data_IF_558060557946
#
_entry.id   IF_558060557946
#
_cell.length_a   1.000
_cell.length_b   1.000
_cell.length_c   1.000
_cell.angle_alpha   90.00
_cell.angle_beta   90.00
_cell.angle_gamma   90.00
#
_symmetry.space_group_name_H-M   'P 1'
#
loop_
_entity.id
_entity.type
_entity.pdbx_description
1 polymer ?
#
# COMPACT_ATOMS: atom_id res chain seq x y z
N UNK A 1 11.34 -4.32 10.35
CA UNK A 1 12.24 -2.99 10.95
C UNK A 1 10.50 -1.87 10.65
N UNK A 2 9.71 -1.41 11.58
CA UNK A 2 8.96 -0.17 11.81
C UNK A 2 9.49 0.73 11.48
N UNK A 3 9.79 1.66 10.21
CA UNK A 3 10.64 3.08 9.87
C UNK A 3 9.12 3.89 9.99
N UNK A 4 9.41 4.70 10.76
CA UNK A 4 8.79 5.40 10.88
C UNK A 4 9.05 7.17 10.19
N UNK A 5 8.41 7.89 9.14
CA UNK A 5 8.70 8.67 9.06
C UNK A 5 8.12 8.72 7.45
N UNK A 6 6.36 8.86 7.44
CA UNK A 6 6.00 9.40 6.73
C UNK A 6 4.37 10.04 7.20
N UNK A 7 4.28 11.32 8.10
CA UNK A 7 3.10 11.46 8.69
C UNK A 7 1.81 11.15 8.26
N UNK A 8 1.23 11.04 7.34
CA UNK A 8 -0.06 9.67 6.63
C UNK A 8 -0.01 8.62 6.78
N UNK A 9 1.35 7.89 7.00
CA UNK A 9 1.33 6.24 6.60
C UNK A 9 2.17 5.67 7.96
N UNK A 10 1.63 4.51 7.99
CA UNK A 10 2.29 3.35 8.93
C UNK A 10 3.19 2.49 7.98
N UNK A 11 4.09 2.43 8.37
CA UNK A 11 5.34 1.61 7.46
C UNK A 11 5.91 0.56 8.25
N UNK A 12 5.68 -0.53 7.18
CA UNK A 12 6.45 -1.68 8.01
C UNK A 12 7.43 -2.24 6.91
N UNK A 13 8.84 -2.65 7.59
CA UNK A 13 9.53 -3.21 6.20
C UNK A 13 10.11 -4.35 6.61
N UNK A 14 10.42 -5.32 5.63
CA UNK A 14 11.46 -6.61 6.02
C UNK A 14 12.37 -6.86 4.88
N UNK A 15 13.64 -6.05 5.16
CA UNK A 15 14.60 -6.47 3.69
C UNK A 15 15.04 -7.92 3.29
N UNK A 16 14.52 -8.27 4.19
CA UNK A 16 15.20 -9.97 4.02
C UNK A 16 13.89 -10.16 3.09
N UNK A 17 12.55 -10.20 2.48
CA UNK A 17 11.76 -10.91 1.66
C UNK A 17 11.47 -9.32 0.98
N UNK A 18 12.41 -8.35 1.04
CA UNK A 18 11.93 -7.38 0.06
C UNK A 18 10.62 -7.00 0.09
N UNK A 19 9.90 -6.83 1.53
CA UNK A 19 8.60 -6.53 1.62
C UNK A 19 8.89 -4.63 2.16
N UNK A 20 7.49 -4.25 1.73
CA UNK A 20 6.92 -2.70 2.22
C UNK A 20 5.64 -3.25 2.49
N UNK A 21 5.44 -2.89 3.59
CA UNK A 21 3.84 -2.78 4.40
C UNK A 21 2.98 -1.42 4.85
N UNK A 22 2.39 -1.39 3.90
CA UNK A 22 1.72 0.34 4.40
C UNK A 22 0.14 0.83 4.91
N UNK A 23 0.54 1.52 5.90
CA UNK A 23 -1.48 1.60 6.05
C UNK A 23 -1.15 3.00 6.48
N UNK A 24 -2.52 3.53 5.61
CA UNK A 24 -2.79 5.15 5.41
C UNK A 24 -3.30 5.16 7.01
N UNK A 25 -3.07 6.45 7.82
CA UNK A 25 -3.24 6.83 9.07
C UNK A 25 -4.23 7.92 9.15
N UNK A 26 -5.44 8.16 8.80
CA UNK A 26 -6.73 9.01 8.60
C UNK A 26 -6.73 9.64 9.63
N UNK A 27 -6.45 11.04 9.44
CA UNK A 27 -6.26 12.46 9.81
C UNK A 27 -7.57 13.13 9.77
N UNK A 28 -8.08 14.19 10.80
CA UNK A 28 -8.79 14.64 10.72
C UNK A 28 -9.37 15.67 9.71
N UNK A 29 -8.43 15.92 9.08
CA UNK A 29 -8.84 16.72 7.34
C UNK A 29 -8.47 15.21 6.42
N UNK A 30 -8.95 14.75 6.26
CA UNK A 30 -8.79 13.17 5.41
C UNK A 30 -8.85 14.40 3.56
N UNK A 31 -7.29 14.14 3.17
CA UNK A 31 -7.48 14.52 1.91
C UNK A 31 -6.29 13.66 1.44
N UNK A 32 -6.05 13.19 0.40
CA UNK A 32 -4.96 12.50 -0.21
C UNK A 32 -3.82 13.55 -0.16
N UNK A 33 -2.56 13.33 0.00
CA UNK A 33 -1.47 13.98 0.72
C UNK A 33 -0.24 13.24 -0.68
N UNK A 34 -0.80 14.09 -1.45
CA UNK A 34 0.49 13.87 -2.53
C UNK A 34 1.76 13.63 -2.80
N UNK A 35 2.41 14.48 -2.23
CA UNK A 35 3.36 14.58 -1.77
C UNK A 35 3.87 13.86 -0.67
N UNK A 36 3.37 12.72 0.45
CA UNK A 36 3.64 12.28 1.16
C UNK A 36 3.39 10.60 0.23
N UNK A 37 2.36 10.68 -0.50
CA UNK A 37 2.45 9.18 -1.71
C UNK A 37 3.63 9.57 -2.70
N UNK A 38 4.50 10.33 -2.90
CA UNK A 38 5.26 10.58 -3.78
C UNK A 38 6.54 10.11 -3.25
N UNK A 39 6.81 10.72 -1.40
CA UNK A 39 7.60 10.55 -0.66
C UNK A 39 7.88 8.84 -0.37
N UNK A 40 6.65 8.36 -0.34
CA UNK A 40 6.74 6.96 -0.04
C UNK A 40 6.80 5.74 -1.79
N UNK A 41 6.53 6.23 -2.45
CA UNK A 41 7.13 5.81 -3.88
C UNK A 41 8.60 5.67 -3.78
N UNK A 42 9.19 7.05 -3.88
CA UNK A 42 10.51 7.28 -3.52
C UNK A 42 11.35 6.17 -2.32
N UNK A 43 10.81 6.05 -1.14
CA UNK A 43 11.04 5.21 -0.58
C UNK A 43 11.01 3.64 -1.16
N UNK A 44 10.29 3.33 -1.09
CA UNK A 44 9.78 1.78 -1.74
C UNK A 44 10.95 1.65 -3.13
N UNK A 45 11.08 3.13 -3.72
CA UNK A 45 12.24 2.29 -4.99
C UNK A 45 13.55 2.36 -4.45
N UNK A 46 14.12 3.30 -3.25
CA UNK A 46 15.22 3.31 -2.35
C UNK A 46 15.57 1.63 -1.96
N UNK A 47 14.45 1.18 -1.40
CA UNK A 47 14.46 -0.36 -0.71
C UNK A 47 14.53 -1.34 -1.68
N UNK A 48 14.71 -1.02 -2.87
CA UNK A 48 14.21 -2.29 -4.10
C UNK A 48 13.04 -2.96 -3.65
N UNK A 49 11.92 -2.62 -2.98
CA UNK A 49 11.10 -3.45 -2.67
C UNK A 49 10.25 -4.22 -3.46
N UNK A 50 10.25 -5.30 -3.26
CA UNK A 50 9.56 -6.60 -4.45
C UNK A 50 8.39 -6.93 -4.29
N UNK A 51 7.61 -6.42 -2.69
CA UNK A 51 6.55 -7.17 -2.05
C UNK A 51 6.09 -6.31 -1.59
N UNK A 52 5.05 -5.17 -1.99
CA UNK A 52 4.04 -4.02 -1.49
C UNK A 52 2.63 -4.62 -1.09
N UNK A 53 2.48 -4.65 0.35
CA UNK A 53 0.94 -3.96 0.90
C UNK A 53 0.46 -3.17 1.52
N UNK A 54 -0.82 -2.66 0.65
CA UNK A 54 -1.20 -1.12 0.85
C UNK A 54 -2.48 -1.68 1.47
N UNK A 55 -2.68 -1.23 2.64
CA UNK A 55 -4.19 -1.07 3.27
C UNK A 55 -4.81 0.27 3.04
N UNK A 56 -6.20 0.21 1.83
CA UNK A 56 -6.52 1.17 1.49
C UNK A 56 -7.95 1.26 2.02
N UNK A 57 -7.82 0.76 3.01
CA UNK A 57 -9.86 0.72 3.54
C UNK A 57 -9.68 2.26 4.75
N UNK A 58 -8.65 2.50 5.40
CA UNK A 58 -8.62 4.29 5.53
C UNK A 58 -8.46 5.23 4.96
N UNK A 59 -7.68 4.89 3.37
CA UNK A 59 -8.12 5.85 2.15
C UNK A 59 -9.11 7.03 2.61
N UNK A 60 -8.67 8.72 2.34
CA UNK A 60 -9.92 9.49 2.24
C UNK A 60 -11.10 9.11 0.51
N UNK A 61 -11.93 9.50 0.65
CA UNK A 61 -13.01 10.08 -0.53
C UNK A 61 -11.47 10.69 -1.54
N UNK A 62 -11.69 10.23 -2.35
CA UNK A 62 -10.74 10.88 -3.22
C UNK A 62 -11.67 11.81 -4.59
N UNK A 63 -10.66 13.12 -4.77
CA UNK A 63 -11.50 14.03 -5.99
C UNK A 63 -11.08 13.79 -6.98
N UNK A 64 -11.82 14.28 -7.79
CA UNK A 64 -11.67 13.74 -9.51
C UNK A 64 -9.99 14.27 -9.78
N UNK A 65 -9.64 15.00 -8.80
CA UNK A 65 -8.05 16.24 -9.37
C UNK A 65 -7.50 14.69 -8.51
N UNK A 66 -7.47 14.23 -7.93
CA UNK A 66 -6.53 12.73 -7.03
C UNK A 66 -6.73 11.57 -7.87
N UNK A 67 -7.61 11.07 -8.45
CA UNK A 67 -8.15 9.79 -9.11
C UNK A 67 -7.04 10.01 -10.86
N UNK A 68 -7.36 11.34 -11.00
CA UNK A 68 -6.58 11.79 -12.55
C UNK A 68 -5.05 11.94 -11.93
N UNK A 69 -4.29 12.44 -10.53
CA UNK A 69 -3.22 12.51 -10.27
C UNK A 69 -2.54 10.76 -9.69
N UNK A 70 -3.68 9.41 -9.30
CA UNK A 70 -3.10 8.65 -9.30
C UNK A 70 -2.72 7.96 -10.65
N UNK A 71 -3.60 8.27 -11.65
CA UNK A 71 -3.10 7.58 -12.55
C UNK A 71 -2.06 7.96 -13.76
N UNK A 72 -2.06 9.28 -13.45
CA UNK A 72 -0.93 10.26 -14.19
C UNK A 72 0.16 10.07 -13.87
N UNK A 73 0.65 10.04 -12.49
CA UNK A 73 1.58 10.20 -12.01
C UNK A 73 2.15 8.49 -10.78
N UNK A 74 1.12 8.60 -10.13
CA UNK A 74 1.43 8.01 -9.22
C UNK A 74 1.28 6.17 -9.70
N UNK A 75 0.81 5.30 -10.33
CA UNK A 75 0.53 4.69 -11.68
C UNK A 75 1.71 4.15 -12.00
N UNK A 76 2.32 4.86 -13.05
CA UNK A 76 3.55 5.23 -14.12
C UNK A 76 4.83 4.53 -12.89
N UNK A 77 4.79 5.55 -11.76
CA UNK A 77 6.09 5.35 -10.56
C UNK A 77 6.13 4.31 -10.13
N UNK A 78 4.60 3.47 -9.76
CA UNK A 78 4.43 2.55 -9.07
C UNK A 78 4.99 1.10 -10.09
N UNK A 79 4.70 1.35 -10.91
CA UNK A 79 5.02 0.13 -12.28
C UNK A 79 6.61 0.17 -12.82
N UNK A 80 6.98 1.16 -12.45
CA UNK A 80 8.54 1.25 -12.07
C UNK A 80 9.43 0.85 -11.31
N UNK A 81 8.65 0.29 -10.27
CA UNK A 81 9.23 -0.39 -9.10
C UNK A 81 10.00 -1.55 -9.86
N UNK A 82 10.63 -2.32 -9.18
CA UNK A 82 11.43 -3.98 -9.32
C UNK A 82 9.68 -4.75 -8.65
N UNK A 83 8.78 -4.11 -8.40
CA UNK A 83 7.64 -4.94 -7.70
C UNK A 83 7.49 -6.33 -8.46
N UNK A 84 7.35 -7.71 -7.83
CA UNK A 84 7.01 -8.68 -8.44
C UNK A 84 5.43 -9.21 -7.78
N UNK A 85 5.30 -8.52 -6.32
CA UNK A 85 3.76 -8.70 -6.13
C UNK A 85 3.44 -7.31 -5.15
N UNK A 86 2.18 -7.44 -5.57
CA UNK A 86 1.31 -5.79 -4.94
C UNK A 86 0.08 -6.66 -4.26
N UNK A 87 -0.40 -6.26 -3.32
CA UNK A 87 -1.53 -6.86 -2.43
C UNK A 87 -1.93 -5.12 -1.90
N UNK A 88 -3.54 -5.15 -2.03
CA UNK A 88 -3.64 -3.80 -1.83
C UNK A 88 -5.54 -4.48 -0.96
N UNK A 89 -5.36 -4.37 0.52
CA UNK A 89 -6.65 -4.22 1.59
C UNK A 89 -7.90 -3.32 0.90
N UNK A 90 -9.05 -3.62 1.00
CA UNK A 90 -10.33 -3.19 0.53
C UNK A 90 -11.25 -3.67 1.11
N UNK A 91 -12.16 -2.21 1.82
CA UNK A 91 -13.05 -2.46 2.61
C UNK A 91 -14.44 -3.30 2.00
N UNK A 92 -14.36 -4.38 2.17
CA UNK A 92 -16.28 -5.14 1.46
C UNK A 92 -17.33 -4.39 1.91
N UNK A 93 -17.50 -3.57 2.23
CA UNK A 93 -18.69 -2.33 2.08
C UNK A 93 -18.35 -0.97 1.07
N UNK A 94 -16.85 -0.75 0.79
CA UNK A 94 -16.81 0.03 -0.11
C UNK A 94 -16.88 -0.18 -1.61
N UNK A 95 -18.23 0.08 -2.48
CA UNK A 95 -18.11 0.03 -3.52
C UNK A 95 -17.47 1.09 -4.57
N UNK A 96 -17.09 2.28 -4.41
CA UNK A 96 -16.19 2.74 -5.03
C UNK A 96 -14.85 2.61 -5.36
N UNK A 97 -14.30 1.37 -4.14
CA UNK A 97 -13.09 0.91 -4.65
C UNK A 97 -13.31 0.13 -5.73
N UNK A 98 -14.54 -0.48 -6.51
CA UNK A 98 -14.36 -1.41 -7.53
C UNK A 98 -14.27 -0.60 -8.83
N UNK A 99 -14.44 0.65 -9.31
CA UNK A 99 -13.82 1.55 -10.08
C UNK A 99 -12.38 1.81 -10.39
N UNK A 100 -11.79 1.96 -8.53
CA UNK A 100 -10.81 2.53 -8.78
C UNK A 100 -9.71 1.10 -9.14
N UNK A 101 -10.47 -0.08 -8.63
CA UNK A 101 -9.41 -1.55 -8.90
C UNK A 101 -9.85 -1.72 -10.24
N UNK A 102 -10.83 -1.24 -11.06
CA UNK A 102 -11.21 -1.58 -12.31
C UNK A 102 -10.11 -0.82 -13.08
N UNK A 103 -10.32 1.03 -12.57
CA UNK A 103 -9.31 1.89 -13.17
C UNK A 103 -7.74 1.34 -13.28
N UNK A 104 -7.74 0.60 -12.01
CA UNK A 104 -6.27 0.11 -11.90
C UNK A 104 -5.83 -1.16 -13.20
N UNK A 105 -6.96 -2.18 -12.81
CA UNK A 105 -6.73 -3.18 -14.20
C UNK A 105 -6.80 -2.96 -15.56
N UNK A 106 -7.77 -1.96 -16.04
CA UNK A 106 -7.67 -1.46 -17.40
C UNK A 106 -6.38 -0.44 -17.55
N UNK A 107 -5.91 0.53 -16.90
CA UNK A 107 -4.87 1.14 -16.79
C UNK A 107 -3.72 0.46 -17.18
N UNK A 108 -3.58 -0.65 -16.35
CA UNK A 108 -1.99 -1.08 -16.38
C UNK A 108 -1.81 -2.81 -17.03
N UNK A 109 -2.77 -3.13 -17.08
CA UNK A 109 -2.79 -4.38 -18.23
C UNK A 109 -1.88 -5.23 -19.23
N UNK A 110 -1.42 -3.63 -19.88
CA UNK A 110 -0.40 -3.97 -21.03
C UNK A 110 0.98 -3.86 -20.16
N UNK A 111 1.31 -3.03 -19.16
CA UNK A 111 2.71 -3.20 -18.60
C UNK A 111 2.74 -3.47 -17.16
N UNK A 112 1.83 -4.01 -16.44
CA UNK A 112 2.32 -5.08 -15.19
C UNK A 112 3.04 -5.80 -15.35
N UNK A 113 4.08 -6.04 -14.73
CA UNK A 113 5.34 -7.35 -14.64
C UNK A 113 5.40 -7.83 -13.25
N UNK A 114 4.37 -7.83 -12.54
CA UNK A 114 3.84 -7.99 -11.10
C UNK A 114 2.71 -8.20 -10.97
N UNK A 115 2.85 -9.52 -9.90
CA UNK A 115 1.24 -10.14 -9.78
C UNK A 115 0.52 -9.31 -8.21
N UNK A 116 -0.69 -8.73 -9.08
CA UNK A 116 -1.60 -8.15 -8.11
C UNK A 116 -2.64 -8.79 -7.52
N UNK A 117 -3.04 -8.48 -5.96
CA UNK A 117 -4.09 -9.71 -5.39
C UNK A 117 -4.93 -8.09 -4.64
N UNK A 118 -5.82 -8.52 -4.29
CA UNK A 118 -6.97 -8.16 -3.59
C UNK A 118 -7.81 -8.64 -2.43
N UNK A 119 -7.55 -8.32 -0.88
CA UNK A 119 -8.02 -8.77 0.32
C UNK A 119 -8.63 -7.87 0.95
N UNK A 120 -9.44 -8.73 1.93
CA UNK A 120 -10.33 -7.57 2.87
C UNK A 120 -9.39 -8.00 4.03
N UNK A 121 -9.00 -9.06 4.47
CA UNK A 121 -7.98 -9.53 5.35
C UNK A 121 -6.42 -8.80 5.37
N UNK A 122 -6.05 -8.52 6.21
CA UNK A 122 -4.58 -7.93 6.27
C UNK A 122 -3.52 -9.27 6.29
N UNK A 123 -4.48 -9.95 7.16
CA UNK A 123 -3.53 -11.23 7.74
C UNK A 123 -3.21 -12.12 6.81
N UNK A 124 -4.15 -12.80 5.87
CA UNK A 124 -4.40 -13.70 5.03
C UNK A 124 -3.70 -12.87 3.91
N UNK A 125 -3.80 -11.70 3.56
CA UNK A 125 -3.08 -11.13 2.43
C UNK A 125 -1.44 -11.15 2.67
N UNK A 126 -1.11 -11.39 3.84
CA UNK A 126 0.38 -10.85 4.21
C UNK A 126 0.90 -12.21 3.97
N UNK A 127 0.53 -13.28 4.14
CA UNK A 127 0.63 -14.56 4.35
C UNK A 127 0.68 -14.77 2.79
N UNK A 128 -0.01 -14.55 1.97
CA UNK A 128 0.03 -14.94 0.46
C UNK A 128 1.28 -13.82 0.02
N UNK A 129 1.41 -12.82 0.24
CA UNK A 129 2.03 -11.88 -0.23
C UNK A 129 3.60 -12.45 -0.14
N UNK A 130 3.87 -13.09 0.97
CA UNK A 130 5.56 -13.67 1.44
C UNK A 130 5.42 -15.39 1.27
N UNK A 131 4.77 -15.88 0.81
CA UNK A 131 4.36 -17.64 0.33
C UNK A 131 4.85 -17.93 1.53
N UNK A 132 3.46 -17.74 2.66
CA UNK A 132 3.62 -18.14 3.84
C UNK A 132 5.25 -18.34 4.32
N UNK A 133 5.71 -17.28 4.47
CA UNK A 133 7.57 -17.49 5.00
C UNK A 133 6.87 -17.65 6.26
N UNK A 134 8.04 -18.43 7.08
CA UNK A 134 8.54 -17.87 8.11
C UNK A 134 8.61 -17.19 9.06
N UNK A 135 8.98 -15.78 9.11
CA UNK A 135 9.13 -14.49 9.23
C UNK A 135 7.64 -13.90 9.58
N UNK A 136 6.17 -14.55 8.63
CA UNK A 136 5.08 -13.46 8.64
C UNK A 136 4.52 -13.64 10.10
N UNK A 137 4.43 -13.83 11.37
CA UNK A 137 3.95 -14.43 12.98
C UNK A 137 4.91 -13.35 13.63
N UNK A 138 6.21 -12.88 13.22
CA UNK A 138 7.03 -11.92 13.50
C UNK A 138 6.61 -10.34 13.22
N UNK A 139 6.29 -10.70 11.88
CA UNK A 139 5.74 -9.57 11.43
C UNK A 139 4.22 -9.16 11.47
N UNK A 140 3.38 -9.78 11.85
CA UNK A 140 2.53 -9.71 12.35
C UNK A 140 2.39 -8.83 13.91
N UNK A 141 3.44 -9.71 14.94
CA UNK A 141 3.21 -9.25 16.25
C UNK A 141 4.01 -7.99 16.17
N UNK A 142 4.83 -7.45 15.38
CA UNK A 142 5.79 -5.86 15.18
C UNK A 142 4.71 -5.17 14.72
N UNK A 143 3.41 -5.46 13.81
CA UNK A 143 2.22 -4.96 13.57
C UNK A 143 1.38 -4.01 14.87
N UNK A 144 1.12 -5.45 15.26
CA UNK A 144 0.20 -5.36 16.44
C UNK A 144 1.22 -4.45 18.12
N UNK A 145 1.87 -4.68 18.12
CA UNK A 145 2.29 -3.54 18.94
C UNK A 145 2.97 -2.46 18.44
N UNK A 146 2.69 -1.99 17.48
CA UNK A 146 3.13 -0.53 17.33
C UNK A 146 2.12 0.61 17.93
N UNK A 147 3.02 1.81 18.23
CA UNK A 147 2.12 2.17 18.81
C UNK A 147 1.25 3.24 17.92
N UNK A 148 -0.11 3.74 18.83
CA UNK A 148 -1.33 4.02 18.32
C UNK A 148 -0.96 5.33 17.43
N UNK A 149 -1.31 5.44 16.31
CA UNK A 149 -1.02 7.04 15.76
C UNK A 149 -1.54 8.01 17.02
N UNK A 150 -1.23 9.26 17.06
CA UNK A 150 -1.97 10.35 18.14
C UNK A 150 -2.28 10.61 17.72
N UNK A 151 -3.54 11.09 18.68
CA UNK A 151 -4.95 11.28 18.66
C UNK A 151 -4.81 12.84 18.03
N UNK A 152 -5.67 13.17 16.74
CA UNK A 152 -5.61 14.57 16.85
C UNK A 152 -5.75 15.51 17.52
#
# INVERSE_FOLDING_TARGET
MLHQHIPSFCLQTDPGSGLLRVQYQMGAESVLRRQEVTALLRLAGGYAVRRLLIDMRTVPLLSVYDELWLGTHFMPALVALPLERLVLIVGSHQTYHQLAIDALHDLIKPAIRFDAQYFDDPETALYWLTDDGPQVPALLAEWTNRPAPPKP
#
